data_IF_807622725168
#
_entry.id   IF_807622725168
#
_cell.length_a   1.000
_cell.length_b   1.000
_cell.length_c   1.000
_cell.angle_alpha   90.00
_cell.angle_beta   90.00
_cell.angle_gamma   90.00
#
_symmetry.space_group_name_H-M   'P 1'
#
loop_
_entity.id
_entity.type
_entity.pdbx_description
1 polymer ?
#
# COMPACT_ATOMS: atom_id res chain seq x y z
N UNK A 1 10.41 106.21 20.20
CA UNK A 1 9.18 105.09 20.62
C UNK A 1 9.20 104.32 19.43
N UNK A 2 9.48 102.80 19.74
CA UNK A 2 9.65 101.65 18.98
C UNK A 2 8.36 101.23 19.18
N UNK A 3 8.24 100.97 17.52
CA UNK A 3 7.18 99.69 16.96
C UNK A 3 7.55 99.03 15.64
N UNK A 4 7.74 97.65 16.18
CA UNK A 4 7.94 96.85 15.35
C UNK A 4 7.16 96.43 14.26
N UNK A 5 7.12 96.65 12.93
CA UNK A 5 6.26 95.75 11.99
C UNK A 5 7.32 94.91 11.22
N UNK A 6 6.86 93.55 12.05
CA UNK A 6 7.19 92.04 11.68
C UNK A 6 5.60 91.62 11.20
N UNK A 7 5.24 91.56 10.01
CA UNK A 7 4.31 91.03 9.51
C UNK A 7 4.49 89.19 9.14
N UNK A 8 4.32 88.47 9.85
CA UNK A 8 4.84 86.59 9.97
C UNK A 8 4.69 86.17 8.50
N UNK A 9 4.79 85.74 7.45
CA UNK A 9 4.52 84.81 6.50
C UNK A 9 4.19 83.24 7.06
N UNK A 10 2.90 82.92 7.70
CA UNK A 10 2.53 81.69 7.74
C UNK A 10 2.75 80.83 6.68
N UNK A 11 4.37 80.51 7.29
CA UNK A 11 4.71 78.81 6.14
C UNK A 11 3.07 77.76 7.03
N UNK A 12 2.82 77.80 6.59
CA UNK A 12 1.75 76.54 6.59
C UNK A 12 2.67 74.86 6.56
N UNK A 13 2.85 74.07 7.64
CA UNK A 13 3.34 73.28 7.35
C UNK A 13 2.41 71.84 6.75
N UNK A 14 3.00 71.50 5.28
CA UNK A 14 2.09 70.56 4.59
C UNK A 14 2.50 69.10 5.57
N UNK A 15 1.02 68.74 6.09
CA UNK A 15 1.03 67.37 6.78
C UNK A 15 0.87 66.10 5.72
N UNK A 16 2.31 65.74 5.20
CA UNK A 16 2.38 65.02 4.78
C UNK A 16 1.47 63.33 5.46
N UNK A 17 0.69 62.87 3.96
CA UNK A 17 0.00 62.05 4.11
C UNK A 17 0.64 60.21 4.34
N UNK A 18 1.24 60.20 5.84
CA UNK A 18 2.14 58.97 5.89
C UNK A 18 0.58 57.99 6.59
N UNK A 19 -0.16 58.39 7.03
CA UNK A 19 -0.84 57.04 7.09
C UNK A 19 -2.06 56.42 6.62
N UNK A 20 -1.71 56.82 5.01
CA UNK A 20 -2.88 56.40 3.62
C UNK A 20 -1.71 54.72 3.43
N UNK A 21 -0.46 54.85 3.60
CA UNK A 21 0.01 53.66 3.38
C UNK A 21 0.62 52.45 4.02
N UNK A 22 0.36 53.26 5.48
CA UNK A 22 0.15 51.92 6.62
C UNK A 22 -1.15 51.26 6.96
N UNK A 23 -2.10 52.35 6.82
CA UNK A 23 -3.84 51.53 6.77
C UNK A 23 -3.60 50.11 5.40
N UNK A 24 -2.70 50.36 4.66
CA UNK A 24 -3.11 49.52 3.51
C UNK A 24 -2.20 48.61 3.83
N UNK A 25 -1.17 48.70 4.43
CA UNK A 25 0.26 47.17 5.21
C UNK A 25 -0.76 46.68 5.85
N UNK A 26 -1.81 47.52 6.82
CA UNK A 26 -2.46 46.65 7.98
C UNK A 26 -3.52 46.27 7.29
N UNK A 27 -4.13 46.31 6.55
CA UNK A 27 -5.57 46.02 5.50
C UNK A 27 -4.75 44.30 4.80
N UNK A 28 -3.19 44.77 4.20
CA UNK A 28 -2.89 43.30 3.58
C UNK A 28 -2.86 42.24 4.34
N UNK A 29 -1.74 42.84 6.01
CA UNK A 29 -1.61 41.64 7.12
C UNK A 29 -2.58 41.19 7.56
N UNK A 30 -3.98 41.55 7.56
CA UNK A 30 -5.11 41.12 7.79
C UNK A 30 -5.86 40.10 6.42
N UNK A 31 -5.57 40.22 5.25
CA UNK A 31 -5.94 39.73 4.66
C UNK A 31 -5.16 37.94 4.45
N UNK A 32 -3.44 38.79 4.27
CA UNK A 32 -2.88 36.98 4.65
C UNK A 32 -3.16 36.70 5.93
N UNK A 33 -3.65 36.75 6.93
CA UNK A 33 -3.88 36.35 8.12
C UNK A 33 -5.20 35.61 8.28
N UNK A 34 -6.12 35.95 7.89
CA UNK A 34 -7.71 35.35 7.37
C UNK A 34 -7.11 34.45 6.66
N UNK A 35 -6.14 34.13 5.24
CA UNK A 35 -6.01 33.39 4.59
C UNK A 35 -5.37 32.04 5.21
N UNK A 36 -4.44 32.14 6.01
CA UNK A 36 -3.34 31.53 6.65
C UNK A 36 -4.33 30.80 7.63
N UNK A 37 -5.25 31.52 8.15
CA UNK A 37 -6.56 30.93 9.16
C UNK A 37 -7.21 29.69 8.52
N UNK A 38 -7.75 30.37 7.45
CA UNK A 38 -8.93 29.64 6.66
C UNK A 38 -7.79 28.25 5.86
N UNK A 39 -6.48 28.33 5.53
CA UNK A 39 -5.68 27.16 5.18
C UNK A 39 -5.43 26.13 6.47
N UNK A 40 -5.02 27.00 7.64
CA UNK A 40 -5.27 25.76 8.63
C UNK A 40 -6.27 25.16 9.05
N UNK A 41 -7.51 25.72 8.66
CA UNK A 41 -8.56 24.68 8.83
C UNK A 41 -9.19 23.83 7.80
N UNK A 42 -8.72 23.76 6.75
CA UNK A 42 -8.47 23.12 5.34
C UNK A 42 -7.20 22.32 6.23
N UNK A 43 -6.35 22.50 6.84
CA UNK A 43 -5.85 21.50 6.63
C UNK A 43 -5.84 20.20 8.10
N UNK A 44 -6.76 21.04 9.07
CA UNK A 44 -7.34 20.02 10.25
C UNK A 44 -8.53 19.29 9.23
N UNK A 45 -9.42 19.21 8.46
CA UNK A 45 -10.21 18.96 7.97
C UNK A 45 -9.66 17.71 7.27
N UNK A 46 -8.21 18.17 6.69
CA UNK A 46 -7.81 16.68 5.71
C UNK A 46 -7.34 15.78 6.87
N UNK A 47 -6.74 16.26 7.97
CA UNK A 47 -6.52 15.46 9.41
C UNK A 47 -7.52 14.87 9.46
N UNK A 48 -9.02 14.99 9.80
CA UNK A 48 -10.12 14.72 10.16
C UNK A 48 -10.32 13.53 9.51
N UNK A 49 -10.17 14.17 7.67
CA UNK A 49 -10.05 12.63 6.96
C UNK A 49 -9.56 11.99 6.75
N UNK A 50 -8.18 11.93 6.77
CA UNK A 50 -6.33 10.86 6.99
C UNK A 50 -7.84 9.43 7.92
N UNK A 51 -8.04 10.37 9.66
CA UNK A 51 -8.45 9.86 10.74
C UNK A 51 -9.57 8.54 9.98
N UNK A 52 -10.55 9.41 9.47
CA UNK A 52 -11.75 8.79 8.90
C UNK A 52 -11.28 7.34 7.76
N UNK A 53 -10.52 7.61 6.81
CA UNK A 53 -10.20 6.53 6.33
C UNK A 53 -9.15 5.41 7.06
N UNK A 54 -8.00 5.60 7.83
CA UNK A 54 -7.94 5.17 8.81
C UNK A 54 -8.78 4.00 9.52
N UNK A 55 -10.01 4.45 9.81
CA UNK A 55 -10.97 3.51 10.53
C UNK A 55 -11.60 3.27 9.68
N UNK A 56 -11.69 3.76 8.25
CA UNK A 56 -12.49 2.58 7.46
C UNK A 56 -11.69 1.07 7.56
N UNK A 57 -10.12 1.53 7.34
CA UNK A 57 -9.10 0.77 6.93
C UNK A 57 -9.62 -0.45 8.28
N UNK A 58 -9.17 -0.14 8.90
CA UNK A 58 -9.35 -1.07 10.30
C UNK A 58 -10.82 -1.65 10.56
N UNK A 59 -11.56 -0.88 10.60
CA UNK A 59 -13.03 -1.70 10.07
C UNK A 59 -12.93 -2.69 8.70
N UNK A 60 -12.28 -2.45 7.63
CA UNK A 60 -12.31 -3.39 6.56
C UNK A 60 -11.36 -4.36 6.99
N UNK A 61 -10.16 -4.55 7.35
CA UNK A 61 -9.83 -5.73 8.39
C UNK A 61 -10.39 -6.35 9.55
N UNK A 62 -11.31 -5.79 9.80
CA UNK A 62 -11.81 -6.98 10.87
C UNK A 62 -13.42 -7.20 9.98
N UNK A 63 -13.91 -6.96 9.10
CA UNK A 63 -15.16 -6.69 8.55
C UNK A 63 -14.85 -8.27 7.47
N UNK A 64 -15.78 -9.33 7.28
CA UNK A 64 -16.03 -10.70 6.44
C UNK A 64 -16.52 -9.85 5.08
N UNK A 65 -16.90 -8.78 4.70
CA UNK A 65 -17.09 -7.88 3.34
C UNK A 65 -16.40 -6.60 3.34
N UNK A 66 -14.91 -6.89 2.16
CA UNK A 66 -13.83 -6.11 2.43
C UNK A 66 -14.40 -5.25 1.02
N UNK A 67 -15.04 -5.68 0.09
CA UNK A 67 -15.58 -4.87 -1.12
C UNK A 67 -16.02 -3.70 -1.20
N UNK A 68 -17.35 -3.31 -0.13
CA UNK A 68 -17.75 -2.02 0.03
C UNK A 68 -16.98 -0.94 0.30
N UNK A 69 -16.26 -1.50 1.52
CA UNK A 69 -15.57 -0.47 2.47
C UNK A 69 -14.17 0.21 1.10
N UNK A 70 -13.86 -0.76 0.50
CA UNK A 70 -12.84 -0.53 -0.23
C UNK A 70 -13.24 0.20 -1.65
N UNK A 71 -14.07 0.51 -2.02
CA UNK A 71 -14.70 1.52 -3.22
C UNK A 71 -14.73 2.65 -2.06
N UNK A 72 -15.31 3.38 -1.21
CA UNK A 72 -15.65 4.10 -0.03
C UNK A 72 -14.09 4.41 0.32
N UNK A 73 -13.11 4.00 0.55
CA UNK A 73 -11.73 4.61 0.75
C UNK A 73 -11.19 5.34 -0.39
N UNK A 74 -11.38 4.34 -1.95
CA UNK A 74 -10.70 5.03 -2.90
C UNK A 74 -11.65 6.39 -3.19
N UNK A 75 -12.90 6.68 -2.92
CA UNK A 75 -13.81 7.92 -3.11
C UNK A 75 -12.86 8.75 -2.51
N UNK A 76 -12.92 8.36 -1.01
CA UNK A 76 -12.75 9.48 0.21
C UNK A 76 -11.01 10.10 0.18
N UNK A 77 -9.65 9.06 -0.83
CA UNK A 77 -8.84 9.36 -1.10
C UNK A 77 -8.79 10.24 -2.37
N UNK A 78 -9.50 10.27 -3.44
CA UNK A 78 -9.34 11.35 -4.67
C UNK A 78 -10.13 12.83 -3.76
N UNK A 79 -11.00 12.97 -2.72
CA UNK A 79 -11.51 14.21 -2.17
C UNK A 79 -10.67 14.64 -1.28
N UNK A 80 -9.35 13.93 -0.55
CA UNK A 80 -8.40 14.01 -0.03
C UNK A 80 -7.43 14.47 -1.18
N UNK A 81 -6.82 14.38 -2.07
CA UNK A 81 -6.16 14.74 -3.14
C UNK A 81 -6.72 15.85 -3.48
N UNK A 82 -7.99 16.22 -4.14
CA UNK A 82 -8.19 17.45 -4.64
C UNK A 82 -8.47 18.60 -3.61
N UNK A 83 -8.44 18.44 -1.90
CA UNK A 83 -8.41 19.30 -0.80
C UNK A 83 -6.88 19.22 -0.76
N UNK A 84 -6.41 18.51 -0.76
CA UNK A 84 -4.55 18.52 -0.79
C UNK A 84 -3.94 19.60 -1.83
N UNK A 85 -4.60 19.79 -2.95
CA UNK A 85 -4.09 20.33 -4.10
C UNK A 85 -4.36 21.88 -3.98
N UNK A 86 -5.70 21.83 -3.31
CA UNK A 86 -6.08 23.17 -2.75
C UNK A 86 -5.59 23.95 -1.90
N UNK A 87 -4.79 23.32 -0.60
CA UNK A 87 -3.57 23.49 0.56
C UNK A 87 -2.17 23.86 -0.31
N UNK A 88 -2.11 22.99 -1.40
CA UNK A 88 -0.87 23.35 -1.61
C UNK A 88 -0.47 24.17 -2.68
N UNK A 89 -1.56 24.82 -3.03
CA UNK A 89 -1.80 25.94 -3.79
C UNK A 89 -1.78 27.06 -3.07
N UNK A 90 -3.49 27.26 -1.58
CA UNK A 90 -2.80 28.39 -0.65
C UNK A 90 -1.75 28.40 -0.34
N UNK A 91 -0.73 27.45 0.20
CA UNK A 91 -0.05 27.71 1.24
C UNK A 91 1.42 28.51 0.39
N UNK A 92 1.90 28.17 -1.62
CA UNK A 92 2.51 28.92 -2.29
C UNK A 92 2.07 30.01 -2.78
N UNK A 93 0.78 30.46 -2.47
CA UNK A 93 -0.14 31.83 -2.39
C UNK A 93 0.68 32.76 -1.55
N UNK A 94 0.53 31.88 -0.11
CA UNK A 94 0.75 32.81 1.24
C UNK A 94 2.36 32.87 0.73
N UNK A 95 3.22 31.63 0.77
CA UNK A 95 4.52 32.13 0.71
C UNK A 95 4.82 33.67 -0.01
N UNK A 96 5.27 33.33 -1.35
CA UNK A 96 4.69 34.55 -2.31
C UNK A 96 4.17 35.48 -1.47
N UNK A 97 3.52 35.90 -0.90
CA UNK A 97 2.74 37.17 -0.39
C UNK A 97 3.73 37.25 0.50
N UNK A 98 4.82 36.70 1.56
CA UNK A 98 4.74 37.12 2.94
C UNK A 98 6.87 37.37 1.95
N UNK A 99 7.11 37.01 1.46
CA UNK A 99 8.69 36.31 0.96
C UNK A 99 9.03 38.26 1.08
N UNK A 100 8.26 39.52 0.85
CA UNK A 100 8.83 40.58 0.53
C UNK A 100 8.69 41.19 1.94
N UNK A 101 8.24 40.43 3.44
CA UNK A 101 8.43 40.60 4.91
C UNK A 101 9.50 40.12 5.07
N UNK A 102 9.65 38.79 4.50
CA UNK A 102 11.43 37.94 4.72
C UNK A 102 12.48 38.82 4.78
N UNK A 103 12.29 39.61 3.30
CA UNK A 103 13.30 40.63 3.05
C UNK A 103 13.40 41.74 3.45
N UNK A 104 12.74 41.94 4.37
CA UNK A 104 12.27 43.41 5.22
C UNK A 104 12.92 43.05 6.58
N UNK A 105 12.92 41.78 7.24
CA UNK A 105 13.31 41.48 8.02
C UNK A 105 14.54 41.48 8.78
N UNK A 106 15.34 40.89 7.07
CA UNK A 106 16.65 40.62 7.64
C UNK A 106 17.70 41.57 7.10
N UNK A 107 17.11 42.86 6.07
CA UNK A 107 17.87 43.97 6.08
C UNK A 107 17.85 44.71 7.23
N UNK A 108 17.22 44.80 8.25
CA UNK A 108 16.84 46.06 9.25
C UNK A 108 17.27 45.58 10.70
N UNK A 109 18.99 45.85 10.81
CA UNK A 109 19.29 45.44 12.19
C UNK A 109 18.70 46.68 13.01
N UNK A 110 17.47 46.82 13.56
CA UNK A 110 17.31 47.70 14.50
C UNK A 110 16.52 47.58 16.27
N UNK A 111 17.12 47.47 16.90
CA UNK A 111 16.99 47.67 18.52
C UNK A 111 15.78 48.23 18.27
N UNK A 112 14.26 47.31 18.30
CA UNK A 112 12.98 48.53 19.26
C UNK A 112 12.18 47.43 19.48
N UNK A 113 13.08 48.12 21.50
CA UNK A 113 11.92 47.27 22.47
C UNK A 113 10.30 47.86 22.48
N UNK A 114 9.39 46.68 22.94
CA UNK A 114 8.22 46.40 23.36
C UNK A 114 7.08 46.48 22.89
N UNK A 115 6.73 45.52 21.54
CA UNK A 115 5.65 44.93 21.24
C UNK A 115 6.18 43.76 20.74
N UNK A 116 5.73 42.72 20.46
CA UNK A 116 5.70 41.78 19.44
C UNK A 116 4.74 42.87 17.87
N UNK A 117 5.92 43.07 17.16
CA UNK A 117 5.29 43.34 15.76
C UNK A 117 3.72 42.91 15.30
N UNK A 118 3.07 43.61 14.97
CA UNK A 118 1.90 42.64 13.90
C UNK A 118 2.62 41.61 12.81
N UNK A 119 3.57 41.99 12.61
CA UNK A 119 4.43 40.94 11.39
C UNK A 119 4.77 40.08 12.25
N UNK A 120 5.50 39.94 13.24
CA UNK A 120 6.21 38.67 14.46
C UNK A 120 5.05 37.66 14.64
N UNK A 121 4.00 38.30 14.85
CA UNK A 121 2.63 37.51 15.06
C UNK A 121 2.04 36.98 13.53
N UNK A 122 2.23 37.17 12.58
CA UNK A 122 1.74 36.90 11.54
C UNK A 122 3.05 35.58 10.80
N UNK A 123 4.53 36.20 11.16
CA UNK A 123 5.45 35.30 10.83
C UNK A 123 5.15 33.83 11.80
N UNK A 124 4.99 34.15 13.32
CA UNK A 124 4.85 32.82 14.05
C UNK A 124 3.85 32.12 13.61
N UNK A 125 2.87 32.48 12.87
CA UNK A 125 1.50 31.69 12.71
C UNK A 125 1.84 31.12 11.45
N UNK A 126 2.10 31.55 10.60
CA UNK A 126 2.54 31.02 9.29
C UNK A 126 3.62 30.07 9.54
N UNK A 127 4.51 29.95 10.43
CA UNK A 127 5.79 28.96 10.89
C UNK A 127 4.79 27.90 10.95
N UNK A 128 3.83 28.06 11.91
CA UNK A 128 3.33 26.96 12.79
C UNK A 128 2.26 26.23 11.68
N UNK A 129 1.68 27.25 10.58
CA UNK A 129 0.83 26.58 9.84
C UNK A 129 1.79 25.43 8.75
N UNK A 130 2.74 26.19 8.19
CA UNK A 130 3.89 25.37 7.67
C UNK A 130 4.33 24.24 8.43
N UNK A 131 4.88 23.90 9.50
CA UNK A 131 4.95 22.79 10.48
C UNK A 131 3.97 21.96 10.57
N UNK A 132 2.45 22.48 10.45
CA UNK A 132 1.25 21.66 10.44
C UNK A 132 1.02 20.89 9.35
N UNK A 133 1.75 21.74 8.05
CA UNK A 133 1.50 20.99 6.57
C UNK A 133 2.64 20.22 6.36
N UNK A 134 3.82 20.36 7.03
CA UNK A 134 4.47 19.47 6.55
C UNK A 134 4.42 18.40 7.51
N UNK A 135 4.23 18.42 8.37
CA UNK A 135 3.55 17.01 9.27
C UNK A 135 2.51 16.43 8.80
N UNK A 136 1.08 16.77 8.06
CA UNK A 136 0.15 16.43 7.35
C UNK A 136 0.81 16.04 6.41
N UNK A 137 1.69 16.26 5.24
CA UNK A 137 2.49 15.66 3.92
C UNK A 137 2.98 14.61 4.16
N UNK A 138 3.33 14.17 5.40
CA UNK A 138 4.05 12.54 6.25
C UNK A 138 2.95 12.19 6.43
N UNK A 139 2.05 12.67 7.15
CA UNK A 139 1.04 11.51 7.66
C UNK A 139 0.18 10.75 5.69
N UNK A 140 -0.31 11.42 5.20
CA UNK A 140 -0.47 11.72 3.79
C UNK A 140 0.19 10.06 3.16
N UNK A 141 1.63 10.81 3.00
CA UNK A 141 2.72 9.63 2.27
C UNK A 141 2.58 7.72 2.82
N UNK A 142 2.12 8.06 4.50
CA UNK A 142 2.55 6.87 5.40
C UNK A 142 0.90 6.18 5.04
N UNK A 143 0.02 7.25 4.96
CA UNK A 143 -1.75 6.54 4.53
C UNK A 143 -1.30 6.06 3.78
N UNK A 144 -0.92 6.48 2.67
CA UNK A 144 -0.81 6.21 0.86
C UNK A 144 -0.01 4.43 1.19
N UNK A 145 1.25 4.37 1.49
CA UNK A 145 1.98 3.57 1.96
C UNK A 145 1.10 2.24 2.17
N UNK A 146 0.67 2.53 3.69
CA UNK A 146 -0.28 1.67 4.18
C UNK A 146 -1.24 1.09 3.06
N UNK A 147 -1.56 1.90 2.97
CA UNK A 147 -2.82 1.60 1.78
C UNK A 147 -2.57 0.94 0.37
N UNK A 148 -1.75 1.06 0.04
CA UNK A 148 -0.60 0.04 -1.09
C UNK A 148 -0.13 -1.08 -0.21
N UNK A 149 0.04 -1.36 0.20
CA UNK A 149 0.55 -2.33 1.01
C UNK A 149 -1.06 -3.32 1.62
N UNK A 150 -2.09 -2.69 2.04
CA UNK A 150 -3.63 -3.59 2.00
C UNK A 150 -3.45 -4.06 1.27
N UNK A 151 -3.94 -3.62 -0.32
CA UNK A 151 -4.08 -3.73 -1.61
C UNK A 151 -3.04 -4.75 -2.09
N UNK A 152 -1.87 -5.24 -1.66
CA UNK A 152 -1.07 -6.29 -1.78
C UNK A 152 -1.31 -7.25 -0.76
N UNK A 153 -1.43 -6.80 0.65
CA UNK A 153 -1.50 -8.06 0.95
C UNK A 153 -2.88 -9.01 0.51
N UNK A 154 -3.59 -8.28 0.36
CA UNK A 154 -5.36 -8.97 -0.24
C UNK A 154 -4.87 -9.88 -1.42
N UNK A 155 -4.45 -9.51 -2.58
CA UNK A 155 -4.00 -9.96 -3.91
C UNK A 155 -3.03 -11.09 -3.11
N UNK A 156 -2.06 -10.64 -2.44
CA UNK A 156 -0.82 -11.86 -1.98
C UNK A 156 -1.52 -12.84 -1.55
N UNK A 157 -2.32 -12.56 -0.56
CA UNK A 157 -3.74 -13.95 0.34
C UNK A 157 -4.04 -14.84 -0.65
N UNK A 158 -5.15 -14.04 -1.96
CA UNK A 158 -5.56 -14.64 -3.00
C UNK A 158 -4.48 -15.70 -3.40
N UNK A 159 -3.41 -14.95 -4.48
CA UNK A 159 -2.46 -15.70 -5.17
C UNK A 159 -2.33 -16.49 -4.19
N UNK A 160 -1.43 -16.79 -3.33
CA UNK A 160 -0.90 -18.28 -2.14
C UNK A 160 -2.03 -18.92 -2.21
N UNK A 161 -3.40 -18.73 -1.58
CA UNK A 161 -4.39 -19.72 -1.43
C UNK A 161 -4.82 -20.37 -2.68
N UNK A 162 -4.43 -19.74 -3.95
CA UNK A 162 -4.64 -20.43 -5.59
C UNK A 162 -3.49 -21.41 -5.56
N UNK A 163 -2.23 -20.81 -5.32
CA UNK A 163 -1.34 -21.94 -5.83
C UNK A 163 -1.52 -23.05 -3.95
N UNK A 164 -1.68 -23.01 -2.91
CA UNK A 164 -1.85 -24.01 -2.56
C UNK A 164 -2.94 -25.21 -2.88
N UNK A 165 -4.28 -24.14 -3.74
CA UNK A 165 -5.09 -25.19 -3.95
C UNK A 165 -4.93 -26.19 -5.05
N UNK A 166 -4.01 -25.52 -5.90
CA UNK A 166 -3.55 -26.54 -7.21
C UNK A 166 -2.34 -27.40 -6.39
N UNK A 167 -1.53 -27.12 -5.71
CA UNK A 167 -0.39 -27.91 -5.24
C UNK A 167 -1.02 -28.62 -4.12
N UNK A 168 -2.35 -28.60 -3.53
CA UNK A 168 -3.03 -29.50 -3.30
C UNK A 168 -3.93 -30.39 -3.94
N UNK A 169 -4.33 -30.17 -4.97
CA UNK A 169 -4.86 -31.04 -6.09
C UNK A 169 -3.76 -32.03 -6.93
N UNK A 170 -2.46 -31.47 -7.01
CA UNK A 170 -1.84 -32.11 -7.85
C UNK A 170 -1.19 -33.12 -6.95
N UNK A 171 -0.97 -32.95 -5.56
CA UNK A 171 -0.19 -33.68 -4.35
C UNK A 171 -1.55 -34.79 -4.18
N UNK A 172 -2.46 -34.83 -4.07
CA UNK A 172 -3.77 -35.53 -3.98
C UNK A 172 -3.68 -36.57 -5.40
N UNK A 173 -3.50 -36.58 -6.78
CA UNK A 173 -3.35 -37.28 -8.09
C UNK A 173 -1.84 -38.13 -7.36
N UNK A 174 -0.99 -37.03 -7.23
CA UNK A 174 0.53 -38.14 -7.02
C UNK A 174 0.50 -39.07 -5.88
N UNK A 175 -0.49 -38.82 -4.40
CA UNK A 175 -0.65 -39.64 -3.47
C UNK A 175 -1.35 -41.16 -4.42
N UNK A 176 -2.65 -40.62 -5.59
CA UNK A 176 -3.49 -41.98 -5.67
C UNK A 176 -2.51 -42.61 -6.58
N UNK A 177 -1.60 -42.23 -7.38
CA UNK A 177 -0.82 -42.80 -8.06
C UNK A 177 0.30 -43.91 -7.72
N UNK A 178 0.19 -43.03 -6.64
CA UNK A 178 1.68 -43.76 -5.04
C UNK A 178 1.31 -45.19 -4.79
N UNK A 179 -0.28 -44.69 -4.24
CA UNK A 179 -0.98 -45.96 -3.44
C UNK A 179 -1.28 -46.88 -4.25
N UNK A 180 -1.67 -46.49 -5.87
CA UNK A 180 -1.93 -47.86 -7.05
C UNK A 180 -0.47 -48.36 -6.96
N UNK A 181 0.86 -47.62 -7.22
CA UNK A 181 1.86 -48.46 -7.53
C UNK A 181 2.27 -49.76 -6.37
N UNK A 182 2.08 -48.85 -4.80
CA UNK A 182 1.89 -49.61 -4.27
C UNK A 182 1.62 -51.12 -4.13
N UNK A 183 -0.14 -51.44 -4.19
CA UNK A 183 -0.97 -52.39 -4.21
C UNK A 183 -0.65 -52.70 -5.26
N UNK A 184 0.03 -52.28 -6.50
CA UNK A 184 0.37 -53.14 -7.65
C UNK A 184 1.72 -54.22 -7.08
N UNK A 185 2.99 -53.51 -6.52
CA UNK A 185 3.58 -53.80 -6.00
C UNK A 185 3.81 -55.29 -4.96
N UNK A 186 2.79 -54.53 -4.68
CA UNK A 186 2.52 -55.85 -3.07
C UNK A 186 1.58 -57.23 -3.69
N UNK A 187 0.91 -56.75 -4.53
CA UNK A 187 -0.06 -58.00 -5.11
C UNK A 187 1.23 -59.03 -5.89
N UNK A 188 2.38 -58.48 -6.41
CA UNK A 188 2.88 -58.82 -7.03
C UNK A 188 3.91 -59.95 -6.34
N UNK A 189 4.55 -59.35 -5.07
CA UNK A 189 4.81 -59.88 -4.44
C UNK A 189 4.13 -61.32 -3.47
N UNK A 190 3.14 -61.05 -3.37
CA UNK A 190 2.14 -61.96 -2.87
C UNK A 190 1.52 -63.12 -3.96
N UNK A 191 1.75 -62.66 -5.09
CA UNK A 191 1.32 -63.72 -6.18
C UNK A 191 2.68 -64.30 -6.18
N UNK A 192 4.00 -63.89 -5.95
CA UNK A 192 5.19 -64.59 -6.17
C UNK A 192 5.49 -65.47 -5.16
N UNK A 193 5.09 -65.36 -3.73
CA UNK A 193 5.15 -66.34 -2.55
C UNK A 193 3.91 -67.74 -2.85
N UNK A 194 2.89 -67.22 -3.27
CA UNK A 194 1.43 -68.37 -3.66
C UNK A 194 1.89 -69.02 -4.68
N UNK A 195 2.39 -68.53 -5.82
CA UNK A 195 2.85 -69.47 -7.10
C UNK A 195 4.09 -70.27 -6.67
N UNK A 196 4.78 -70.70 -5.80
CA UNK A 196 5.40 -71.54 -5.18
C UNK A 196 4.67 -72.80 -4.39
N UNK A 197 3.85 -72.92 -4.07
CA UNK A 197 3.00 -73.99 -3.50
C UNK A 197 2.19 -74.72 -4.09
N UNK A 198 1.18 -73.90 -5.38
CA UNK A 198 0.36 -74.67 -6.36
C UNK A 198 0.74 -74.64 -7.72
N UNK A 199 0.22 -75.21 -8.45
CA UNK A 199 0.40 -75.91 -9.64
C UNK A 199 -1.12 -75.53 -10.26
N UNK A 200 -1.30 -74.75 -11.51
CA UNK A 200 -2.65 -74.47 -11.97
C UNK A 200 -3.82 -73.94 -11.52
N UNK A 201 -4.41 -72.60 -12.14
CA UNK A 201 -5.48 -72.52 -12.95
C UNK A 201 -5.42 -70.82 -13.54
N UNK A 202 -5.14 -70.90 -14.55
CA UNK A 202 -5.56 -69.49 -15.19
C UNK A 202 -5.78 -68.19 -14.44
N UNK A 203 -4.34 -67.27 -14.96
CA UNK A 203 -4.35 -66.17 -14.38
C UNK A 203 -5.54 -65.19 -15.59
N UNK A 204 -6.66 -64.46 -14.98
CA UNK A 204 -7.15 -63.90 -15.12
C UNK A 204 -7.16 -62.87 -14.60
N UNK A 205 -5.66 -62.40 -14.73
CA UNK A 205 -5.14 -60.76 -13.95
C UNK A 205 -6.24 -59.60 -14.53
N UNK A 206 -7.11 -59.45 -13.80
CA UNK A 206 -8.05 -58.44 -14.04
C UNK A 206 -7.66 -57.06 -14.97
N UNK A 207 -8.66 -57.74 -15.96
CA UNK A 207 -8.64 -56.70 -16.92
C UNK A 207 -8.84 -54.84 -15.78
N UNK A 208 -10.07 -54.98 -14.73
CA UNK A 208 -10.27 -54.21 -14.23
C UNK A 208 -9.54 -53.62 -13.32
N UNK A 209 -8.14 -53.79 -13.53
CA UNK A 209 -6.80 -53.00 -12.58
C UNK A 209 -5.83 -51.85 -13.84
N UNK A 210 -5.91 -52.42 -15.34
CA UNK A 210 -5.67 -52.01 -16.38
C UNK A 210 -6.49 -50.67 -16.60
N UNK A 211 -7.97 -50.92 -16.50
CA UNK A 211 -8.54 -49.63 -17.00
C UNK A 211 -9.11 -48.47 -15.59
N UNK A 212 -8.42 -49.17 -14.42
CA UNK A 212 -7.91 -48.42 -13.46
C UNK A 212 -7.38 -47.67 -13.79
N UNK A 213 -5.60 -48.28 -13.61
CA UNK A 213 -4.85 -47.48 -13.82
C UNK A 213 -4.73 -46.43 -15.22
N UNK A 214 -5.17 -46.67 -16.47
CA UNK A 214 -5.11 -46.13 -17.62
C UNK A 214 -5.70 -44.80 -17.06
N UNK A 215 -7.36 -44.66 -16.39
CA UNK A 215 -7.99 -43.62 -15.92
C UNK A 215 -7.60 -42.83 -14.53
N UNK A 216 -6.53 -43.42 -14.05
CA UNK A 216 -5.82 -42.73 -12.84
C UNK A 216 -4.48 -41.81 -13.53
N UNK A 217 -4.20 -42.64 -14.86
CA UNK A 217 -2.54 -41.63 -15.46
C UNK A 217 -3.04 -40.40 -16.21
N UNK A 218 -4.51 -41.07 -16.92
CA UNK A 218 -4.71 -39.54 -17.99
C UNK A 218 -5.10 -38.81 -17.00
N UNK A 219 -6.26 -39.00 -15.43
CA UNK A 219 -6.07 -37.98 -14.77
C UNK A 219 -5.26 -36.75 -14.23
N UNK A 220 -4.48 -38.00 -13.95
CA UNK A 220 -2.92 -37.53 -13.28
C UNK A 220 -2.25 -36.73 -14.46
N UNK A 221 -2.07 -37.08 -15.60
CA UNK A 221 -1.51 -36.18 -16.88
C UNK A 221 -2.12 -34.81 -16.82
N UNK A 222 -3.85 -34.62 -16.72
CA UNK A 222 -4.13 -33.95 -17.00
C UNK A 222 -3.87 -32.64 -16.10
N UNK A 223 -3.90 -33.16 -14.95
CA UNK A 223 -3.83 -31.91 -13.72
C UNK A 223 -2.17 -31.64 -13.63
N UNK A 224 -1.26 -32.67 -14.21
CA UNK A 224 0.23 -31.82 -14.01
C UNK A 224 -0.29 -30.90 -15.74
N UNK A 225 -0.39 -31.36 -16.54
CA UNK A 225 -0.16 -30.57 -17.85
C UNK A 225 -0.70 -29.03 -17.20
N UNK A 226 -1.78 -28.78 -16.59
CA UNK A 226 -2.83 -27.97 -16.33
C UNK A 226 -2.00 -27.01 -14.73
N UNK A 227 -2.11 -27.61 -14.31
CA UNK A 227 -1.44 -27.19 -12.81
C UNK A 227 -0.24 -26.72 -12.28
N UNK A 228 0.57 -27.61 -13.08
CA UNK A 228 2.14 -27.35 -12.92
C UNK A 228 3.04 -26.02 -13.75
N UNK A 229 2.38 -25.36 -14.70
CA UNK A 229 2.55 -24.29 -15.46
C UNK A 229 2.02 -23.21 -14.41
N UNK A 230 0.61 -23.28 -14.14
CA UNK A 230 -0.08 -22.25 -13.59
C UNK A 230 0.29 -21.87 -11.87
N UNK A 231 0.81 -23.21 -11.33
CA UNK A 231 1.55 -23.07 -9.94
C UNK A 231 2.90 -21.75 -10.15
N UNK A 232 3.54 -22.30 -11.05
CA UNK A 232 5.07 -21.57 -10.96
C UNK A 232 4.20 -20.34 -11.39
N UNK A 233 3.99 -20.22 -12.69
CA UNK A 233 3.22 -18.59 -12.67
C UNK A 233 2.90 -17.91 -11.72
N UNK A 234 1.90 -18.86 -10.77
CA UNK A 234 1.34 -18.12 -9.65
C UNK A 234 2.47 -17.58 -8.98
N UNK A 235 3.29 -18.65 -8.58
CA UNK A 235 4.40 -18.42 -7.32
C UNK A 235 5.35 -17.09 -7.82
N UNK A 236 5.42 -17.31 -9.33
CA UNK A 236 6.51 -15.75 -9.38
C UNK A 236 5.56 -14.52 -9.71
N UNK A 237 4.51 -14.63 -9.80
CA UNK A 237 4.08 -13.33 -9.28
C UNK A 237 4.09 -12.78 -7.81
N UNK A 238 3.91 -13.96 -6.85
CA UNK A 238 4.77 -13.58 -5.66
C UNK A 238 5.95 -13.29 -5.22
N UNK A 239 7.00 -13.88 -6.03
CA UNK A 239 8.45 -13.81 -5.64
C UNK A 239 8.35 -11.95 -6.57
N UNK A 240 8.00 -11.72 -7.37
CA UNK A 240 7.76 -10.64 -8.21
C UNK A 240 7.58 -9.38 -6.97
N UNK A 241 6.19 -9.66 -6.50
CA UNK A 241 5.65 -9.05 -5.35
C UNK A 241 6.52 -8.47 -3.95
N UNK A 242 6.67 -9.71 -3.28
CA UNK A 242 7.88 -9.67 -2.58
C UNK A 242 9.37 -8.62 -2.75
N UNK A 243 9.71 -9.16 -4.46
CA UNK A 243 11.18 -8.45 -4.58
C UNK A 243 10.77 -6.65 -5.01
N UNK A 244 9.66 -6.18 -5.08
CA UNK A 244 9.75 -5.14 -5.76
C UNK A 244 9.37 -3.86 -4.71
N UNK A 245 8.38 -4.56 -3.65
CA UNK A 245 8.05 -4.16 -2.70
C UNK A 245 9.02 -3.72 -1.43
N UNK A 246 9.92 -4.65 -1.06
CA UNK A 246 10.80 -5.04 -0.17
C UNK A 246 9.87 -4.90 1.41
N UNK A 247 8.73 -5.80 1.14
CA UNK A 247 7.63 -6.21 1.75
C UNK A 247 8.41 -6.49 3.41
N UNK A 248 8.34 -5.72 4.79
CA UNK A 248 8.62 -5.74 6.26
C UNK A 248 7.68 -6.57 7.11
N UNK A 249 6.36 -7.44 5.94
CA UNK A 249 6.13 -8.33 6.62
C UNK A 249 6.52 -10.01 6.92
N UNK A 250 6.80 -10.18 7.53
CA UNK A 250 7.46 -11.43 8.58
C UNK A 250 6.49 -12.48 7.77
N UNK A 251 5.66 -12.55 8.31
CA UNK A 251 4.43 -13.69 7.62
C UNK A 251 4.48 -13.82 5.91
N UNK A 252 4.10 -12.87 5.40
CA UNK A 252 4.14 -12.83 3.40
C UNK A 252 5.57 -13.50 3.29
N UNK A 253 6.84 -13.56 3.97
CA UNK A 253 8.18 -13.64 3.48
C UNK A 253 8.31 -15.24 4.04
N UNK A 254 7.70 -15.80 5.75
CA UNK A 254 7.44 -16.92 5.16
C UNK A 254 6.58 -17.70 4.87
N UNK A 255 5.26 -17.54 4.67
CA UNK A 255 4.68 -17.93 4.16
C UNK A 255 4.74 -18.17 2.24
N UNK A 256 5.33 -17.16 1.39
CA UNK A 256 6.39 -17.65 0.60
C UNK A 256 6.74 -18.44 0.56
N UNK A 257 8.37 -17.96 1.49
CA UNK A 257 9.30 -19.41 1.39
C UNK A 257 8.91 -20.49 1.98
N UNK A 258 7.64 -20.94 2.32
CA UNK A 258 6.83 -22.12 2.71
C UNK A 258 6.17 -22.73 0.97
N UNK A 259 5.82 -21.89 0.56
CA UNK A 259 4.97 -22.18 -0.82
C UNK A 259 5.59 -22.54 -1.54
N UNK A 260 7.23 -22.00 -1.45
CA UNK A 260 7.95 -22.33 -2.58
C UNK A 260 8.90 -23.62 -2.42
N UNK A 261 8.83 -23.87 -1.24
CA UNK A 261 9.76 -24.98 -0.97
C UNK A 261 8.57 -26.19 -1.12
N UNK A 262 7.43 -25.81 -0.46
CA UNK A 262 6.87 -26.94 -0.69
C UNK A 262 6.35 -27.26 -2.18
N UNK A 263 6.23 -25.88 -3.13
CA UNK A 263 6.11 -26.46 -4.92
C UNK A 263 7.84 -27.23 -5.22
N UNK A 264 8.81 -27.09 -4.92
CA UNK A 264 10.16 -28.03 -5.14
C UNK A 264 9.87 -29.10 -4.57
N UNK A 265 9.64 -29.63 -3.56
CA UNK A 265 9.54 -30.85 -3.00
C UNK A 265 8.26 -31.56 -3.77
N UNK A 266 6.77 -30.92 -4.37
CA UNK A 266 6.23 -31.89 -4.89
C UNK A 266 6.43 -32.07 -6.37
N UNK A 267 7.17 -31.07 -6.99
CA UNK A 267 7.60 -31.23 -8.32
C UNK A 267 9.09 -32.37 -8.09
N UNK A 268 9.87 -32.59 -7.36
CA UNK A 268 10.48 -33.82 -6.65
C UNK A 268 9.90 -35.11 -7.04
N UNK A 269 8.31 -34.97 -6.27
CA UNK A 269 7.93 -36.42 -6.03
C UNK A 269 6.89 -36.68 -7.05
N UNK A 270 6.47 -36.00 -8.33
CA UNK A 270 5.71 -35.63 -9.76
C UNK A 270 6.73 -36.17 -10.22
N UNK A 271 7.90 -35.89 -10.81
CA UNK A 271 8.80 -36.55 -11.18
C UNK A 271 9.32 -37.96 -11.04
N UNK A 272 9.28 -38.18 -9.35
CA UNK A 272 9.58 -39.85 -9.59
C UNK A 272 8.65 -40.23 -9.67
N UNK A 273 7.24 -40.24 -9.24
CA UNK A 273 6.13 -41.02 -9.93
C UNK A 273 5.95 -41.02 -10.84
N UNK A 274 6.23 -40.02 -11.73
CA UNK A 274 6.35 -40.07 -13.19
C UNK A 274 7.03 -41.55 -14.03
N UNK A 275 7.97 -41.69 -13.04
CA UNK A 275 9.27 -42.92 -13.55
C UNK A 275 8.60 -43.95 -12.85
N UNK A 276 8.43 -44.15 -11.59
CA UNK A 276 7.34 -45.00 -11.22
C UNK A 276 6.21 -45.74 -11.93
N UNK A 277 4.90 -44.71 -12.16
CA UNK A 277 4.23 -45.41 -13.32
C UNK A 277 4.80 -45.53 -14.76
N UNK A 278 5.48 -45.23 -15.31
CA UNK A 278 6.30 -45.57 -16.68
C UNK A 278 6.92 -47.10 -16.41
N UNK A 279 7.27 -47.74 -15.56
CA UNK A 279 7.76 -49.08 -14.64
C UNK A 279 7.05 -50.15 -14.44
N UNK A 280 5.71 -49.87 -14.19
CA UNK A 280 4.23 -50.35 -13.74
C UNK A 280 3.68 -50.53 -15.35
N UNK A 281 3.48 -49.73 -16.13
CA UNK A 281 3.64 -49.73 -17.81
C UNK A 281 3.91 -50.81 -18.53
#
# INVERSE_FOLDING_TARGET
>A
MRAENVTITANRPMFKWKGKGRSHEDLQLLAISSRMTELSYNISDIQTRIFEIQELRHKSQSATEPSNTTGVIDQSLSSLDERLETVTTGIKSINKSLEPLFERSEKTPTIREAAPTEEAVILRKHAAMVGEWDALQKEIQVLREELKEDKWLTVFRTVTDQADGMMSSLEKAVNRCQDFIWQVQRQGLEDAISRSSSSSIRSDKSPMNQDMFNSLQESYEAKKKHYMPATTKVLSIIDKGVQDRVTKNGECLRRHAESTQRWRNLKERIARTDSEMEAVH
#
